data_IF_371496271431
#
_entry.id   IF_371496271431
#
_cell.length_a   1.000
_cell.length_b   1.000
_cell.length_c   1.000
_cell.angle_alpha   90.00
_cell.angle_beta   90.00
_cell.angle_gamma   90.00
#
_symmetry.space_group_name_H-M   'P 1'
#
loop_
_entity.id
_entity.type
_entity.pdbx_description
1 polymer ?
#
# COMPACT_ATOMS: atom_id res chain seq x y z
N UNK A 1 10.21 29.40 26.34
CA UNK A 1 9.27 29.94 26.99
C UNK A 1 8.49 28.40 27.10
N UNK A 2 8.48 28.38 28.16
CA UNK A 2 8.21 27.00 29.08
C UNK A 2 6.33 26.47 28.14
N UNK A 3 6.86 25.02 27.89
CA UNK A 3 5.21 24.83 27.22
C UNK A 3 4.18 24.47 28.02
N UNK A 4 2.69 24.86 27.21
CA UNK A 4 2.14 24.62 28.01
C UNK A 4 1.56 23.30 28.50
N UNK A 5 1.19 23.40 29.87
CA UNK A 5 0.91 21.33 30.05
C UNK A 5 -0.25 21.02 29.23
N UNK A 6 -1.03 22.44 29.59
CA UNK A 6 -2.37 22.19 29.24
C UNK A 6 -3.14 21.56 27.49
N UNK A 7 -1.93 22.25 27.02
CA UNK A 7 -1.75 21.97 25.39
C UNK A 7 -1.21 20.26 24.95
N UNK A 8 -0.40 20.56 25.48
CA UNK A 8 0.19 18.48 25.70
C UNK A 8 -0.50 17.43 26.04
N UNK A 9 -0.87 18.01 27.41
CA UNK A 9 -2.14 16.69 27.43
C UNK A 9 -3.48 16.84 26.66
N UNK A 10 -3.81 17.89 25.70
CA UNK A 10 -5.09 17.96 24.85
C UNK A 10 -4.58 17.62 23.54
N UNK A 11 -3.02 17.42 23.56
CA UNK A 11 -2.26 16.88 22.03
C UNK A 11 -2.39 15.19 22.67
N UNK A 12 -2.30 14.45 23.61
CA UNK A 12 -2.19 13.13 24.21
C UNK A 12 -3.57 12.87 23.85
N UNK A 13 -4.69 13.29 24.13
CA UNK A 13 -6.05 13.15 24.37
C UNK A 13 -6.51 12.94 22.75
N UNK A 14 -5.90 13.56 22.03
CA UNK A 14 -6.37 13.86 20.19
C UNK A 14 -6.13 12.48 20.18
N UNK A 15 -4.36 12.31 20.44
CA UNK A 15 -4.21 10.28 19.81
C UNK A 15 -5.10 9.42 20.60
N UNK A 16 -5.45 9.94 21.11
CA UNK A 16 -6.82 8.38 21.83
C UNK A 16 -7.80 8.51 21.45
N UNK A 17 -8.18 9.42 20.83
CA UNK A 17 -9.71 10.01 20.42
C UNK A 17 -9.43 9.42 18.84
N UNK A 18 -8.30 9.65 18.16
CA UNK A 18 -8.12 9.14 16.88
C UNK A 18 -8.25 8.11 16.79
N UNK A 19 -7.05 7.26 17.77
CA UNK A 19 -7.24 5.59 17.68
C UNK A 19 -8.80 5.00 17.94
N UNK A 20 -9.89 5.54 18.66
CA UNK A 20 -11.32 4.95 18.68
C UNK A 20 -11.85 5.59 17.00
N UNK A 21 -11.80 6.58 16.54
CA UNK A 21 -12.10 7.21 15.55
C UNK A 21 -11.87 5.96 13.93
N UNK A 22 -10.01 5.72 14.09
CA UNK A 22 -10.09 4.34 12.96
C UNK A 22 -10.65 3.41 12.76
N UNK A 23 -10.99 2.74 14.71
CA UNK A 23 -12.11 1.17 14.70
C UNK A 23 -13.41 1.55 13.79
N UNK A 24 -13.85 2.80 14.98
CA UNK A 24 -15.33 3.42 14.25
C UNK A 24 -15.70 3.72 12.19
N UNK A 25 -14.04 4.09 11.59
CA UNK A 25 -14.05 4.14 10.41
C UNK A 25 -13.91 2.84 9.43
N UNK A 26 -13.38 2.01 9.97
CA UNK A 26 -12.81 0.32 9.61
C UNK A 26 -14.08 -0.31 9.97
N UNK A 27 -15.03 -0.16 11.37
CA UNK A 27 -16.41 -1.26 11.07
C UNK A 27 -17.75 -0.36 10.26
N UNK A 28 -17.46 0.79 9.85
CA UNK A 28 -18.48 0.91 8.95
C UNK A 28 -17.95 0.50 7.68
N UNK A 29 -17.42 0.62 7.42
CA UNK A 29 -16.36 0.76 6.14
C UNK A 29 -16.53 -1.16 5.47
N UNK A 30 -16.42 -2.01 6.77
CA UNK A 30 -16.45 -3.65 6.56
C UNK A 30 -18.02 -3.53 6.47
N UNK A 31 -18.70 -2.93 7.52
CA UNK A 31 -19.93 -3.65 6.82
C UNK A 31 -20.56 -2.91 5.83
N UNK A 32 -19.95 -1.98 4.65
CA UNK A 32 -20.49 -1.57 3.51
C UNK A 32 -21.27 -0.35 3.69
N UNK A 33 -21.19 0.25 4.80
CA UNK A 33 -21.94 1.86 5.19
C UNK A 33 -22.02 2.65 3.92
N UNK A 34 -20.66 2.60 3.95
CA UNK A 34 -20.81 3.83 2.32
C UNK A 34 -20.88 3.55 1.26
N UNK A 35 -21.32 2.18 1.02
CA UNK A 35 -21.39 1.84 -0.39
C UNK A 35 -23.44 2.28 -0.01
N UNK A 36 -23.84 1.95 0.67
CA UNK A 36 -25.44 2.33 1.27
C UNK A 36 -25.53 3.74 0.94
N UNK A 37 -24.88 4.51 0.89
CA UNK A 37 -24.83 6.30 1.00
C UNK A 37 -24.49 7.11 -0.30
N UNK A 38 -23.98 6.27 -1.24
CA UNK A 38 -23.55 6.59 -2.43
C UNK A 38 -24.85 7.38 -3.29
N UNK A 39 -25.93 6.91 -3.04
CA UNK A 39 -27.21 7.18 -4.18
C UNK A 39 -27.48 7.90 -3.53
N UNK A 40 -27.45 8.54 -1.66
CA UNK A 40 -28.05 10.16 -1.32
C UNK A 40 -28.48 9.68 0.12
N UNK A 41 -28.72 10.52 1.02
CA UNK A 41 -29.27 10.71 2.51
C UNK A 41 -30.27 9.62 2.75
N UNK A 42 -29.93 8.23 3.64
CA UNK A 42 -30.63 7.53 4.39
C UNK A 42 -30.97 7.81 5.42
N UNK A 43 -32.26 6.92 6.06
CA UNK A 43 -32.41 6.97 7.30
C UNK A 43 -31.60 6.36 8.29
N UNK A 44 -31.30 6.39 9.43
CA UNK A 44 -29.91 5.46 10.13
C UNK A 44 -30.95 4.07 10.76
N UNK A 45 -32.21 4.12 10.81
CA UNK A 45 -32.93 2.87 10.99
C UNK A 45 -33.00 1.70 10.05
N UNK A 46 -33.07 2.34 8.43
CA UNK A 46 -33.30 2.24 7.22
C UNK A 46 -31.96 1.10 6.82
N UNK A 47 -30.88 2.18 7.31
CA UNK A 47 -29.24 2.00 6.56
C UNK A 47 -29.06 0.72 8.01
N UNK A 48 -28.93 1.15 9.19
CA UNK A 48 -29.13 0.08 10.19
C UNK A 48 -29.56 -1.30 9.49
N UNK A 49 -31.27 -1.56 9.41
CA UNK A 49 -31.27 -2.93 8.77
C UNK A 49 -30.78 -3.70 7.24
N UNK A 50 -29.83 -2.43 6.55
CA UNK A 50 -29.18 -3.26 5.12
C UNK A 50 -27.78 -3.26 5.71
N UNK A 51 -27.76 -3.04 6.69
CA UNK A 51 -25.88 -3.59 6.95
C UNK A 51 -26.38 -4.80 8.22
N UNK A 52 -26.95 -4.96 8.33
CA UNK A 52 -27.26 -6.02 9.50
C UNK A 52 -26.99 -5.47 11.29
N UNK A 53 -26.78 -4.00 10.90
CA UNK A 53 -26.63 -3.44 12.36
C UNK A 53 -27.58 -3.10 13.23
N UNK A 54 -27.07 -3.38 14.82
CA UNK A 54 -27.76 -2.63 15.52
C UNK A 54 -28.29 -1.36 15.82
N UNK A 55 -29.10 -0.59 15.05
CA UNK A 55 -29.72 1.14 15.47
C UNK A 55 -29.07 1.47 15.81
N UNK A 56 -29.07 1.39 17.56
CA UNK A 56 -28.47 2.51 18.53
C UNK A 56 -27.14 2.65 18.08
N UNK A 57 -26.68 1.68 18.41
CA UNK A 57 -24.81 1.31 18.05
C UNK A 57 -24.61 1.79 17.10
N UNK A 58 -24.95 1.72 15.78
CA UNK A 58 -24.67 2.39 14.28
C UNK A 58 -24.75 3.59 14.61
N UNK A 59 -25.87 4.75 14.80
CA UNK A 59 -26.08 5.83 15.53
C UNK A 59 -25.50 6.52 16.70
N UNK A 60 -24.53 5.87 17.38
CA UNK A 60 -23.70 6.37 18.00
C UNK A 60 -22.01 6.42 17.27
N UNK A 61 -22.22 5.42 16.47
CA UNK A 61 -20.96 5.94 15.83
C UNK A 61 -20.94 6.51 14.66
N UNK A 62 -21.93 7.07 13.96
CA UNK A 62 -22.56 7.59 12.58
C UNK A 62 -22.50 9.34 13.43
N UNK A 63 -22.92 9.37 14.46
CA UNK A 63 -22.42 10.90 15.42
C UNK A 63 -21.30 11.20 15.69
N UNK A 64 -19.84 10.19 16.12
CA UNK A 64 -18.58 10.61 16.10
C UNK A 64 -17.94 10.86 14.72
N UNK A 65 -18.56 10.23 13.58
CA UNK A 65 -17.88 10.09 12.68
C UNK A 65 -18.55 11.34 11.85
N UNK A 66 -19.61 12.14 12.39
CA UNK A 66 -19.71 13.53 12.08
C UNK A 66 -19.10 14.44 12.63
N UNK A 67 -18.56 14.28 13.39
CA UNK A 67 -17.85 15.25 14.05
C UNK A 67 -16.33 15.39 13.73
N UNK A 68 -15.67 14.28 12.98
CA UNK A 68 -14.61 13.70 12.37
C UNK A 68 -14.72 14.34 10.65
N UNK A 69 -15.96 14.91 10.09
CA UNK A 69 -16.42 15.05 8.76
C UNK A 69 -16.42 13.53 7.82
N UNK A 70 -16.75 12.91 8.39
CA UNK A 70 -17.03 11.66 7.11
C UNK A 70 -18.52 11.35 6.87
N UNK A 71 -19.31 11.96 7.77
CA UNK A 71 -20.90 11.89 7.40
C UNK A 71 -21.61 12.85 8.14
N UNK A 72 -22.45 13.40 7.33
CA UNK A 72 -23.25 14.55 8.14
C UNK A 72 -24.56 13.29 8.25
N UNK A 73 -25.23 14.01 9.40
CA UNK A 73 -26.58 13.52 10.33
C UNK A 73 -27.44 14.96 10.27
N UNK A 74 -28.50 15.04 9.69
CA UNK A 74 -29.41 15.83 9.76
C UNK A 74 -30.34 15.34 9.86
N UNK A 75 -32.19 15.69 10.92
CA UNK A 75 -32.98 14.94 11.10
C UNK A 75 -33.30 13.19 11.35
N UNK A 76 -32.18 12.86 11.29
CA UNK A 76 -31.98 11.25 11.55
C UNK A 76 -31.54 10.32 10.25
N UNK A 77 -31.34 11.50 9.23
CA UNK A 77 -30.81 10.66 7.67
C UNK A 77 -29.16 11.14 7.86
N UNK A 78 -28.18 10.34 7.35
CA UNK A 78 -26.87 10.47 6.80
C UNK A 78 -26.97 9.98 5.29
N UNK A 79 -25.68 11.35 5.20
CA UNK A 79 -24.76 11.06 3.96
C UNK A 79 -23.53 10.96 4.02
N UNK A 80 -22.89 10.81 3.15
CA UNK A 80 -21.40 11.33 3.27
C UNK A 80 -20.99 12.53 2.56
N UNK A 81 -19.87 12.78 3.24
CA UNK A 81 -19.16 14.00 2.63
C UNK A 81 -18.52 13.89 2.14
N UNK A 82 -17.54 14.83 1.41
CA UNK A 82 -16.13 14.61 0.31
C UNK A 82 -15.45 13.42 1.05
N UNK A 83 -15.40 13.72 2.37
CA UNK A 83 -13.92 12.43 2.53
C UNK A 83 -14.61 11.21 3.16
N UNK A 84 -15.77 11.60 3.32
CA UNK A 84 -16.49 10.24 3.27
C UNK A 84 -16.49 8.99 1.96
N UNK A 85 -17.24 10.03 1.00
CA UNK A 85 -16.51 9.25 -0.41
C UNK A 85 -15.40 8.65 -0.64
N UNK A 86 -14.17 8.71 -0.03
CA UNK A 86 -13.17 7.99 -0.51
C UNK A 86 -12.88 6.93 0.47
N UNK A 87 -14.07 6.40 1.19
CA UNK A 87 -14.37 4.96 1.66
C UNK A 87 -15.31 4.28 0.87
N UNK A 88 -15.57 4.87 -0.37
CA UNK A 88 -16.57 3.82 -1.29
C UNK A 88 -15.55 3.69 -2.60
N UNK A 89 -15.54 2.03 -2.42
CA UNK A 89 -14.79 1.64 -3.82
C UNK A 89 -14.28 2.02 -5.09
N UNK A 90 -15.47 2.50 -5.63
CA UNK A 90 -15.46 3.49 -6.64
C UNK A 90 -14.81 5.22 -7.02
N UNK A 91 -14.65 4.94 -6.51
CA UNK A 91 -13.86 6.69 -5.38
C UNK A 91 -12.26 6.26 -6.35
N UNK A 92 -11.71 7.44 -7.37
CA UNK A 92 -10.63 7.54 -7.96
C UNK A 92 -9.62 7.34 -6.50
N UNK A 93 -9.47 8.09 -5.23
CA UNK A 93 -8.82 7.87 -4.75
C UNK A 93 -9.41 7.33 -3.09
N UNK A 94 -9.93 5.36 -3.46
CA UNK A 94 -10.87 5.22 -2.48
C UNK A 94 -9.64 4.83 -1.57
N UNK A 95 -9.84 4.48 -0.20
CA UNK A 95 -9.08 3.98 0.74
C UNK A 95 -9.85 2.66 1.06
N UNK A 96 -11.13 2.15 0.84
CA UNK A 96 -11.81 1.33 1.05
C UNK A 96 -11.10 0.01 1.21
N UNK A 97 -10.24 -0.05 0.42
CA UNK A 97 -9.54 -1.40 0.83
C UNK A 97 -8.35 -1.31 2.29
N UNK A 98 -7.64 -0.18 2.39
CA UNK A 98 -7.25 0.16 3.75
C UNK A 98 -7.94 -0.29 4.88
N UNK A 99 -9.20 0.31 4.92
CA UNK A 99 -9.77 0.34 6.02
C UNK A 99 -10.85 -1.01 6.33
N UNK A 100 -10.99 -1.69 5.48
CA UNK A 100 -11.95 -2.95 5.27
C UNK A 100 -10.72 -4.13 5.31
N UNK A 101 -9.52 -3.99 4.82
CA UNK A 101 -8.24 -5.07 4.78
C UNK A 101 -8.26 -5.93 6.84
N UNK A 102 -7.97 -7.15 7.21
CA UNK A 102 -7.27 -7.29 8.10
C UNK A 102 -5.13 -6.47 7.98
N UNK A 103 -5.57 -5.54 9.14
CA UNK A 103 -3.99 -4.95 8.42
C UNK A 103 -3.34 -4.59 9.69
N UNK A 104 -2.26 -4.03 9.50
CA UNK A 104 -1.35 -3.79 11.10
C UNK A 104 -2.02 -3.05 12.27
N UNK A 105 -3.31 -2.31 11.88
CA UNK A 105 -3.98 -1.97 13.22
C UNK A 105 -4.87 -3.24 13.97
N UNK A 106 -4.97 -4.05 12.88
CA UNK A 106 -6.00 -5.30 13.93
C UNK A 106 -5.15 -6.05 14.67
N UNK A 107 -3.71 -5.78 14.78
CA UNK A 107 -2.58 -6.50 15.15
C UNK A 107 -2.12 -5.57 16.40
N UNK A 108 -2.03 -4.37 16.15
CA UNK A 108 -1.08 -3.25 16.71
C UNK A 108 -1.35 -3.53 18.41
N UNK A 109 -2.49 -4.24 18.86
CA UNK A 109 -2.97 -4.63 20.39
C UNK A 109 -1.33 -4.97 21.08
N UNK A 110 -0.73 -5.90 19.67
CA UNK A 110 0.47 -6.89 20.63
C UNK A 110 1.27 -6.13 20.28
N UNK A 111 1.62 -4.63 20.16
CA UNK A 111 2.73 -4.15 19.84
C UNK A 111 3.94 -3.74 21.05
N UNK A 112 3.25 -4.07 22.05
CA UNK A 112 4.25 -3.91 23.27
C UNK A 112 5.41 -5.71 23.46
N UNK A 113 4.35 -6.90 23.14
CA UNK A 113 5.16 -7.91 22.96
C UNK A 113 5.85 -7.56 22.03
N UNK A 114 5.86 -7.04 20.74
CA UNK A 114 6.70 -6.77 19.57
C UNK A 114 7.89 -5.51 20.09
N UNK A 115 7.82 -4.61 20.55
CA UNK A 115 8.87 -3.95 21.36
C UNK A 115 9.77 -4.96 22.57
N UNK A 116 9.31 -5.81 23.01
CA UNK A 116 9.61 -6.87 23.73
C UNK A 116 10.79 -7.73 23.12
N UNK A 117 10.51 -8.51 22.01
CA UNK A 117 10.80 -9.35 21.28
C UNK A 117 11.32 -9.04 19.97
N UNK A 118 10.93 -8.04 19.13
CA UNK A 118 11.29 -7.68 17.92
C UNK A 118 10.67 -8.55 16.66
N UNK A 119 9.89 -9.29 17.53
CA UNK A 119 9.11 -10.19 16.39
C UNK A 119 7.77 -9.73 15.96
N UNK A 120 7.20 -9.50 14.88
CA UNK A 120 5.85 -8.91 14.55
C UNK A 120 4.75 -9.06 15.08
N UNK A 121 3.65 -8.29 15.50
CA UNK A 121 2.68 -9.14 15.87
C UNK A 121 1.77 -10.19 15.37
N UNK A 122 1.50 -9.70 13.89
CA UNK A 122 0.78 -10.32 13.51
C UNK A 122 0.85 -12.07 13.32
N UNK A 123 1.71 -12.73 13.55
CA UNK A 123 1.54 -14.18 14.09
C UNK A 123 1.25 -14.17 15.27
N UNK A 124 1.32 -13.31 16.20
CA UNK A 124 1.05 -13.50 17.70
C UNK A 124 -0.49 -13.56 17.23
N UNK A 125 -1.10 -12.67 16.87
CA UNK A 125 -2.78 -12.39 16.89
C UNK A 125 -3.39 -12.88 15.28
N UNK A 126 -2.51 -13.23 14.72
CA UNK A 126 -3.29 -13.93 13.60
C UNK A 126 -3.10 -15.64 13.68
N UNK A 127 -2.03 -16.05 14.43
CA UNK A 127 -1.62 -17.59 14.39
C UNK A 127 -0.92 -17.82 13.52
N UNK A 128 -0.42 -16.93 12.33
CA UNK A 128 0.41 -17.46 10.85
C UNK A 128 0.94 -16.29 10.67
N UNK A 129 2.08 -16.43 9.92
CA UNK A 129 2.58 -15.33 9.55
C UNK A 129 1.69 -14.50 8.45
N UNK A 130 2.06 -13.09 8.37
CA UNK A 130 0.96 -11.96 7.18
C UNK A 130 0.79 -12.90 6.56
N UNK A 131 1.48 -12.88 5.11
CA UNK A 131 1.22 -13.97 4.11
C UNK A 131 0.39 -15.25 3.60
N UNK A 132 0.65 -15.84 4.50
CA UNK A 132 0.00 -17.56 4.80
C UNK A 132 -1.15 -17.13 5.36
N UNK A 133 -1.42 -15.82 6.78
CA UNK A 133 -2.33 -15.87 6.58
C UNK A 133 -3.71 -15.06 5.73
N UNK A 134 -3.43 -14.27 4.78
CA UNK A 134 -3.80 -14.25 3.50
C UNK A 134 -3.96 -14.95 2.60
N UNK A 135 -2.99 -16.40 2.31
CA UNK A 135 -3.10 -17.15 1.90
C UNK A 135 -4.53 -18.57 2.11
N UNK A 136 -4.77 -18.36 3.45
CA UNK A 136 -5.56 -19.24 4.02
C UNK A 136 -6.82 -18.86 4.18
N UNK A 137 -7.18 -17.28 3.98
CA UNK A 137 -8.28 -16.67 3.87
C UNK A 137 -8.26 -15.81 2.75
N UNK A 138 -9.23 -16.63 1.82
CA UNK A 138 -9.38 -15.62 0.27
C UNK A 138 -10.43 -14.17 0.02
N UNK A 139 -11.10 -13.98 1.00
CA UNK A 139 -11.73 -13.11 1.69
C UNK A 139 -11.13 -12.12 1.72
N UNK A 140 -10.00 -12.29 2.78
CA UNK A 140 -9.29 -11.61 3.50
C UNK A 140 -8.56 -10.58 2.32
N UNK A 141 -7.43 -12.00 1.64
CA UNK A 141 -6.93 -11.41 0.37
C UNK A 141 -7.35 -10.72 -0.82
N UNK A 142 -8.27 -10.95 -1.02
CA UNK A 142 -9.68 -10.19 -1.99
C UNK A 142 -9.73 -8.11 -1.44
N UNK A 143 -9.81 -8.30 -0.35
CA UNK A 143 -10.01 -7.33 0.48
C UNK A 143 -8.33 -6.65 0.48
N UNK A 144 -7.01 -7.34 0.70
CA UNK A 144 -5.70 -6.79 0.90
C UNK A 144 -5.71 -6.45 -0.91
N UNK A 145 -5.95 -7.26 -1.74
CA UNK A 145 -5.75 -7.02 -3.08
C UNK A 145 -6.35 -5.41 -3.61
N UNK A 146 -7.66 -5.53 -3.29
CA UNK A 146 -8.24 -3.87 -3.28
C UNK A 146 -7.38 -3.05 -2.83
N UNK A 147 -7.13 -2.99 -1.39
CA UNK A 147 -6.18 -1.92 -0.85
C UNK A 147 -5.25 -1.76 -1.93
N UNK A 148 -4.07 -2.79 -2.08
CA UNK A 148 -3.20 -2.20 -3.25
C UNK A 148 -3.27 -2.34 -4.15
N UNK A 149 -4.06 -2.57 -5.17
CA UNK A 149 -4.60 -1.40 -6.05
C UNK A 149 -5.30 -0.41 -6.30
N UNK A 150 -5.79 0.20 -5.16
CA UNK A 150 -6.45 1.35 -4.63
C UNK A 150 -4.90 2.51 -4.16
N UNK A 151 -3.67 1.81 -3.60
CA UNK A 151 -2.50 2.36 -3.36
C UNK A 151 -1.62 2.50 -4.93
N UNK A 152 -1.75 1.62 -5.49
CA UNK A 152 -0.41 1.55 -7.09
C UNK A 152 -1.63 2.56 -7.75
N UNK A 153 -3.03 2.60 -7.49
CA UNK A 153 -3.29 3.76 -8.50
C UNK A 153 -2.86 5.67 -7.95
N UNK A 154 -2.93 5.45 -6.72
CA UNK A 154 -2.19 6.62 -5.91
C UNK A 154 -0.95 6.87 -6.29
N UNK A 155 -0.09 6.19 -5.97
CA UNK A 155 1.26 5.66 -6.59
C UNK A 155 1.70 6.30 -7.97
N UNK A 156 0.82 5.57 -8.60
CA UNK A 156 1.00 5.76 -10.52
C UNK A 156 0.19 7.68 -10.75
N UNK A 157 -0.22 8.28 -10.03
CA UNK A 157 -1.24 9.19 -9.96
C UNK A 157 0.48 10.20 -9.63
N UNK A 158 1.02 9.97 -8.46
CA UNK A 158 2.21 10.75 -7.86
C UNK A 158 3.68 10.50 -8.54
N UNK A 159 3.91 9.39 -9.12
CA UNK A 159 5.50 9.12 -9.46
C UNK A 159 5.49 8.76 -11.00
N UNK A 160 4.47 8.45 -11.60
CA UNK A 160 4.88 8.20 -12.84
C UNK A 160 4.95 9.79 -13.99
N UNK A 161 4.03 10.90 -13.44
CA UNK A 161 4.23 11.90 -14.37
C UNK A 161 5.21 12.68 -14.11
N UNK A 162 6.55 12.17 -13.00
CA UNK A 162 7.37 12.87 -12.53
C UNK A 162 8.69 12.21 -13.36
N UNK A 163 8.84 11.06 -13.96
CA UNK A 163 9.70 10.16 -14.56
C UNK A 163 9.39 10.14 -16.43
N UNK A 164 10.64 9.78 -16.76
CA UNK A 164 10.86 9.57 -18.14
C UNK A 164 10.52 8.39 -18.31
N UNK A 165 9.35 8.05 -19.18
CA UNK A 165 9.71 6.56 -19.83
C UNK A 165 10.04 6.59 -21.01
N UNK A 166 10.54 4.87 -20.95
CA UNK A 166 10.68 4.96 -22.50
C UNK A 166 9.66 4.67 -23.74
N UNK A 167 9.90 5.15 -24.86
CA UNK A 167 8.93 5.16 -25.79
C UNK A 167 8.92 3.87 -26.67
N UNK A 168 9.54 3.02 -26.34
CA UNK A 168 9.81 1.39 -26.61
C UNK A 168 10.74 0.59 -25.70
N UNK A 169 10.39 -0.64 -25.83
CA UNK A 169 11.33 -1.60 -25.07
C UNK A 169 10.22 -2.65 -23.99
N UNK A 170 10.71 -3.33 -23.47
CA UNK A 170 10.32 -3.56 -22.19
C UNK A 170 10.53 -3.19 -20.52
N UNK A 171 9.38 -3.27 -19.96
CA UNK A 171 9.25 -3.13 -18.74
C UNK A 171 8.72 -4.08 -18.01
N UNK A 172 9.36 -4.71 -16.87
CA UNK A 172 8.71 -5.87 -15.51
C UNK A 172 8.38 -5.35 -14.31
N UNK A 173 7.18 -5.57 -14.22
CA UNK A 173 6.95 -5.54 -12.95
C UNK A 173 7.35 -6.57 -12.09
N UNK A 174 8.02 -6.44 -11.12
CA UNK A 174 8.18 -7.43 -9.90
C UNK A 174 7.79 -7.88 -8.96
N UNK A 175 6.43 -8.68 -8.69
CA UNK A 175 5.81 -8.52 -7.39
C UNK A 175 4.85 -7.07 -7.53
N UNK A 176 4.45 -6.73 -8.57
CA UNK A 176 3.54 -5.20 -8.72
C UNK A 176 2.12 -5.76 -8.44
N UNK A 177 1.52 -6.87 -7.80
CA UNK A 177 0.37 -7.07 -7.85
C UNK A 177 -0.40 -6.85 -9.17
N UNK A 178 -1.19 -5.51 -9.16
CA UNK A 178 -1.91 -5.89 -9.89
C UNK A 178 -2.17 -4.65 -10.77
N UNK A 179 -1.24 -3.43 -10.04
CA UNK A 179 -1.93 -1.95 -10.27
C UNK A 179 -0.88 -1.08 -10.79
N UNK A 180 0.46 -1.34 -10.42
CA UNK A 180 1.65 -0.66 -11.02
C UNK A 180 1.79 -0.59 -12.50
N UNK A 181 2.31 -1.49 -12.84
CA UNK A 181 2.63 -1.86 -13.78
C UNK A 181 1.01 -1.12 -15.24
N UNK A 182 0.27 -0.97 -14.75
CA UNK A 182 -1.01 -0.45 -15.75
C UNK A 182 -0.85 1.26 -15.96
N UNK A 183 -0.84 1.58 -14.80
CA UNK A 183 -0.59 2.77 -14.93
C UNK A 183 1.25 3.47 -15.70
N UNK A 184 2.12 2.90 -15.47
CA UNK A 184 3.49 2.77 -16.60
C UNK A 184 3.30 2.89 -18.24
N UNK A 185 2.57 1.82 -18.21
CA UNK A 185 2.33 0.95 -19.72
C UNK A 185 1.32 2.32 -20.16
N UNK A 186 0.15 3.36 -19.29
CA UNK A 186 -0.39 4.11 -20.09
C UNK A 186 0.62 4.99 -20.39
N UNK A 187 1.64 5.40 -19.24
CA UNK A 187 2.54 6.66 -19.72
C UNK A 187 3.86 6.33 -20.81
N UNK A 188 3.84 4.84 -21.25
CA UNK A 188 4.58 4.29 -22.27
C UNK A 188 3.96 3.13 -23.21
N UNK A 189 2.85 3.93 -24.39
CA UNK A 189 2.26 3.60 -24.89
C UNK A 189 3.04 2.56 -26.07
N UNK A 190 4.44 2.85 -26.44
CA UNK A 190 4.76 1.98 -27.30
C UNK A 190 5.91 0.39 -26.47
N UNK A 191 5.23 0.78 -25.09
CA UNK A 191 6.38 -0.29 -24.19
C UNK A 191 5.54 -1.97 -23.95
N UNK A 192 6.18 -2.94 -23.76
CA UNK A 192 5.24 -3.81 -23.61
C UNK A 192 5.97 -4.18 -22.09
N UNK A 193 4.40 -4.83 -21.37
CA UNK A 193 4.64 -5.26 -19.60
C UNK A 193 5.23 -6.75 -19.96
N UNK A 194 5.82 -6.68 -18.26
CA UNK A 194 5.87 -8.24 -18.07
C UNK A 194 5.56 -7.82 -16.62
N UNK A 195 4.46 -8.55 -16.53
CA UNK A 195 4.27 -9.02 -14.85
C UNK A 195 4.39 -10.13 -14.16
N UNK A 196 5.65 -9.92 -13.56
CA UNK A 196 6.44 -11.31 -12.82
C UNK A 196 5.32 -11.30 -11.75
N UNK A 197 4.87 -12.48 -11.61
CA UNK A 197 3.58 -12.72 -10.03
C UNK A 197 3.66 -13.89 -9.97
N UNK A 198 3.18 -14.39 -8.25
CA UNK A 198 2.76 -15.97 -8.62
C UNK A 198 1.57 -15.73 -9.34
N UNK A 199 1.16 -17.33 -9.33
CA UNK A 199 -0.18 -17.78 -10.42
C UNK A 199 -1.35 -17.27 -10.31
N UNK A 200 -1.87 -17.12 -9.04
CA UNK A 200 -3.13 -16.67 -8.07
C UNK A 200 -3.17 -15.27 -8.41
N UNK A 201 -1.83 -14.76 -7.78
CA UNK A 201 -1.80 -13.28 -8.26
C UNK A 201 -2.05 -12.79 -9.44
N UNK A 202 -1.28 -13.14 -10.54
CA UNK A 202 -2.07 -13.35 -12.26
C UNK A 202 -3.15 -13.39 -12.77
N UNK A 203 -3.84 -14.54 -11.89
CA UNK A 203 -5.39 -14.63 -12.57
C UNK A 203 -6.08 -13.52 -11.89
N UNK A 204 -6.32 -12.95 -10.90
CA UNK A 204 -6.12 -11.79 -10.27
C UNK A 204 -6.23 -10.10 -10.89
N UNK A 205 -4.85 -10.14 -11.61
CA UNK A 205 -4.40 -8.88 -12.15
C UNK A 205 -5.44 -9.10 -13.70
N UNK A 206 -5.77 -9.92 -14.13
CA UNK A 206 -6.15 -10.06 -16.20
C UNK A 206 -7.22 -9.43 -15.85
N UNK A 207 -8.12 -9.32 -15.48
CA UNK A 207 -9.52 -8.39 -15.28
C UNK A 207 -9.06 -7.12 -15.43
N UNK A 208 -7.87 -6.96 -14.40
CA UNK A 208 -7.57 -5.13 -14.58
C UNK A 208 -7.03 -4.53 -15.49
N UNK A 209 -5.82 -5.29 -16.43
CA UNK A 209 -5.12 -5.06 -17.38
C UNK A 209 -6.20 -4.85 -18.67
N UNK A 210 -7.15 -6.03 -18.76
CA UNK A 210 -8.44 -5.74 -19.57
C UNK A 210 -8.95 -4.24 -19.14
N UNK A 211 -9.53 -4.01 -18.49
CA UNK A 211 -10.03 -2.65 -18.02
C UNK A 211 -9.29 -1.74 -18.14
N UNK A 212 -7.79 -1.84 -18.09
CA UNK A 212 -6.89 -0.32 -18.47
C UNK A 212 -6.44 -0.48 -20.16
N UNK A 213 -7.47 -1.25 -20.91
CA UNK A 213 -6.92 -1.59 -22.23
C UNK A 213 -4.97 -1.81 -22.70
N UNK A 214 -4.70 -2.96 -21.58
CA UNK A 214 -3.01 -3.03 -21.67
C UNK A 214 -2.81 -4.26 -21.95
N UNK A 215 -4.25 -5.05 -22.11
CA UNK A 215 -3.83 -6.74 -21.52
C UNK A 215 -2.99 -7.31 -22.79
N UNK A 216 -3.33 -6.82 -24.57
CA UNK A 216 -2.27 -7.10 -25.61
C UNK A 216 -0.81 -6.66 -25.79
N UNK A 217 -0.69 -6.05 -24.52
CA UNK A 217 1.07 -5.25 -24.35
C UNK A 217 1.12 -6.07 -23.31
N UNK A 218 0.83 -6.77 -22.47
CA UNK A 218 1.18 -7.62 -21.19
C UNK A 218 1.57 -8.46 -20.55
N UNK A 219 2.88 -9.35 -20.91
CA UNK A 219 2.68 -10.55 -20.60
C UNK A 219 2.53 -11.21 -18.97
N UNK A 220 1.92 -12.19 -18.76
CA UNK A 220 1.77 -12.69 -17.10
C UNK A 220 2.93 -13.58 -17.17
N UNK A 221 3.69 -13.32 -16.28
CA UNK A 221 4.88 -14.36 -16.03
C UNK A 221 4.52 -15.01 -15.16
N UNK A 222 4.94 -16.43 -14.39
CA UNK A 222 4.09 -16.60 -13.08
C UNK A 222 5.88 -16.97 -12.67
N UNK A 223 5.48 -16.30 -11.38
CA UNK A 223 7.55 -16.28 -11.24
C UNK A 223 7.68 -16.24 -9.13
N UNK A 224 8.73 -15.87 -8.67
CA UNK A 224 8.69 -15.47 -7.25
C UNK A 224 9.88 -14.69 -7.52
N UNK A 225 9.33 -13.68 -6.26
CA UNK A 225 10.67 -12.77 -6.22
C UNK A 225 12.33 -13.24 -6.12
N UNK A 226 12.30 -14.63 -5.55
CA UNK A 226 13.74 -15.02 -5.07
C UNK A 226 14.41 -15.57 -6.77
N UNK A 227 13.56 -15.95 -7.92
CA UNK A 227 13.90 -16.28 -9.08
C UNK A 227 14.13 -15.36 -9.80
N UNK A 228 15.04 -14.92 -11.08
CA UNK A 228 15.64 -14.41 -11.88
C UNK A 228 14.09 -14.31 -13.00
N UNK A 229 14.13 -12.79 -13.13
CA UNK A 229 12.64 -12.33 -14.17
C UNK A 229 13.05 -12.79 -15.59
N UNK A 230 12.37 -12.37 -16.51
CA UNK A 230 12.80 -12.44 -17.88
C UNK A 230 13.60 -11.30 -18.12
N UNK A 231 14.26 -11.26 -19.07
CA UNK A 231 15.42 -10.10 -19.52
C UNK A 231 14.16 -8.93 -20.06
N UNK A 232 14.41 -7.69 -19.48
CA UNK A 232 13.57 -6.88 -19.58
C UNK A 232 14.57 -5.08 -19.79
N UNK A 233 14.27 -4.24 -20.25
CA UNK A 233 15.18 -2.98 -20.37
C UNK A 233 15.07 -2.03 -18.98
N UNK A 234 13.83 -2.21 -18.25
CA UNK A 234 13.18 -1.41 -17.54
C UNK A 234 12.75 -2.32 -16.29
N UNK A 235 13.67 -2.34 -14.88
CA UNK A 235 12.45 -3.50 -14.02
C UNK A 235 12.06 -2.51 -12.96
N UNK A 236 10.63 -3.00 -12.68
CA UNK A 236 9.91 -2.03 -11.39
C UNK A 236 9.79 -2.72 -10.30
N UNK A 237 10.05 -2.28 -8.95
CA UNK A 237 10.22 -2.76 -7.68
C UNK A 237 8.99 -2.23 -7.15
N UNK A 238 7.63 -2.49 -6.56
CA UNK A 238 7.01 -0.95 -6.18
C UNK A 238 6.49 -1.48 -4.73
N UNK A 239 6.83 -0.95 -3.71
CA UNK A 239 6.67 -1.15 -2.49
C UNK A 239 6.51 -2.95 -1.94
N UNK A 240 7.83 -3.74 -2.25
CA UNK A 240 8.01 -5.00 -2.32
C UNK A 240 9.31 -4.81 -1.28
N UNK A 241 10.26 -4.74 -1.45
CA UNK A 241 11.53 -4.48 -0.63
C UNK A 241 11.10 -4.33 1.01
N UNK A 242 10.20 -3.47 1.27
CA UNK A 242 10.10 -2.63 2.61
C UNK A 242 9.15 -4.08 3.23
N UNK A 243 9.10 -5.30 2.78
CA UNK A 243 8.10 -6.54 3.64
C UNK A 243 9.37 -7.21 4.04
N UNK A 244 10.55 -6.78 3.80
CA UNK A 244 11.89 -7.87 3.73
C UNK A 244 13.13 -7.18 4.60
N UNK A 245 13.50 -7.76 5.36
CA UNK A 245 14.98 -8.01 6.22
C UNK A 245 16.08 -7.44 5.38
N UNK A 246 17.26 -6.90 5.55
CA UNK A 246 18.40 -6.82 4.09
C UNK A 246 18.59 -7.57 3.92
N UNK A 247 18.81 -8.98 4.28
CA UNK A 247 19.56 -10.30 3.50
C UNK A 247 18.43 -10.71 2.29
N UNK A 248 17.22 -10.76 2.79
CA UNK A 248 16.10 -11.23 1.81
C UNK A 248 16.03 -10.12 0.57
N UNK A 249 15.86 -8.60 0.78
CA UNK A 249 15.79 -7.32 0.41
C UNK A 249 17.36 -7.56 -0.98
N UNK A 250 18.78 -7.90 -0.46
CA UNK A 250 19.56 -8.40 -1.46
C UNK A 250 19.91 -9.65 -2.45
N UNK A 251 19.05 -10.48 -2.03
CA UNK A 251 18.67 -11.47 -2.15
C UNK A 251 17.71 -11.42 -3.64
N UNK A 252 16.74 -10.57 -3.06
CA UNK A 252 15.32 -9.85 -4.68
C UNK A 252 16.38 -9.15 -5.19
N UNK A 253 16.80 -8.12 -4.46
CA UNK A 253 17.98 -7.31 -5.82
C UNK A 253 18.71 -8.06 -6.75
N UNK A 254 19.43 -9.05 -6.39
CA UNK A 254 20.56 -10.04 -7.21
C UNK A 254 19.63 -11.34 -7.80
N UNK A 255 18.49 -11.19 -7.37
CA UNK A 255 17.47 -12.35 -8.64
C UNK A 255 16.70 -11.19 -10.08
N UNK A 256 16.90 -9.67 -9.72
CA UNK A 256 16.58 -9.43 -10.37
C UNK A 256 17.61 -8.89 -11.39
N UNK A 257 19.11 -8.61 -10.32
CA UNK A 257 20.42 -8.57 -11.28
C UNK A 257 20.80 -10.31 -12.45
N UNK A 258 20.25 -10.94 -12.40
CA UNK A 258 20.56 -12.22 -12.74
C UNK A 258 19.39 -11.80 -13.90
N UNK A 259 18.35 -11.61 -13.98
CA UNK A 259 17.84 -11.43 -15.16
C UNK A 259 17.94 -10.46 -16.18
N UNK A 260 18.89 -9.50 -15.34
CA UNK A 260 18.77 -8.18 -16.21
C UNK A 260 20.35 -8.45 -17.35
N UNK A 261 20.03 -7.13 -18.08
CA UNK A 261 21.23 -7.04 -19.21
C UNK A 261 22.01 -5.91 -18.51
N UNK A 262 23.37 -5.99 -19.27
CA UNK A 262 24.22 -4.55 -18.95
C UNK A 262 23.75 -3.52 -19.48
N UNK A 263 22.64 -3.18 -20.21
CA UNK A 263 21.88 -2.22 -20.43
C UNK A 263 20.46 -1.89 -19.53
N UNK A 264 20.14 -2.58 -18.47
CA UNK A 264 18.84 -3.04 -17.71
C UNK A 264 18.82 -1.46 -17.29
N UNK A 265 17.48 -0.91 -16.65
CA UNK A 265 17.19 -0.19 -15.42
C UNK A 265 17.17 -0.77 -14.17
N UNK A 266 16.84 0.04 -13.35
CA UNK A 266 15.97 -0.78 -12.29
C UNK A 266 15.15 0.73 -11.43
N UNK A 267 14.00 0.91 -11.24
CA UNK A 267 13.01 1.61 -10.45
C UNK A 267 12.71 0.85 -9.19
N UNK A 268 12.62 1.40 -7.83
CA UNK A 268 12.26 0.90 -7.14
C UNK A 268 11.66 1.90 -6.19
N UNK A 269 10.43 2.08 -5.92
CA UNK A 269 8.76 2.96 -5.56
C UNK A 269 9.00 2.62 -4.15
N UNK A 270 9.58 3.67 -3.54
CA UNK A 270 9.10 3.59 -1.91
C UNK A 270 8.90 4.49 -1.15
N UNK A 271 8.91 4.29 0.40
CA UNK A 271 9.06 5.53 0.93
C UNK A 271 10.33 5.91 1.91
N UNK A 272 11.05 6.42 1.86
CA UNK A 272 12.12 6.72 2.36
C UNK A 272 12.13 7.60 3.32
N UNK A 273 13.03 6.95 4.61
CA UNK A 273 12.91 7.30 6.34
C UNK A 273 13.95 8.61 5.88
N UNK A 274 13.50 9.72 6.23
CA UNK A 274 14.66 10.78 6.54
C UNK A 274 15.33 10.87 6.83
N UNK A 275 16.58 10.99 6.92
CA UNK A 275 17.79 11.39 7.78
C UNK A 275 17.64 11.78 9.08
N UNK A 276 17.10 12.89 9.16
CA UNK A 276 16.90 13.62 9.93
C UNK A 276 15.44 13.65 10.47
N UNK A 277 15.47 14.04 11.98
CA UNK A 277 14.36 13.68 12.56
C UNK A 277 13.02 14.72 12.87
N UNK A 278 12.72 14.96 11.38
CA UNK A 278 11.70 15.24 10.37
C UNK A 278 10.74 14.66 10.64
N UNK A 279 8.59 15.23 10.51
CA UNK A 279 7.82 14.68 10.80
C UNK A 279 7.35 13.36 9.44
N UNK A 280 7.48 12.46 9.08
CA UNK A 280 7.24 12.15 7.62
C UNK A 280 6.70 10.58 7.69
N UNK A 281 5.92 10.48 6.95
CA UNK A 281 4.55 8.93 7.00
C UNK A 281 5.55 7.96 6.42
N UNK A 282 6.50 8.04 6.26
CA UNK A 282 7.58 6.36 6.27
C UNK A 282 7.79 5.89 7.46
N UNK A 283 7.44 6.57 8.69
CA UNK A 283 7.91 6.28 9.62
C UNK A 283 6.45 5.71 10.65
N UNK A 284 5.33 6.17 10.15
CA UNK A 284 4.04 5.63 10.32
C UNK A 284 4.27 4.14 9.44
N UNK A 285 5.04 3.86 8.18
CA UNK A 285 4.74 3.03 6.76
C UNK A 285 6.00 1.95 8.20
N UNK A 286 6.73 2.53 8.41
CA UNK A 286 8.09 1.85 9.09
C UNK A 286 7.40 0.73 10.41
N UNK A 287 6.80 1.64 11.27
CA UNK A 287 6.17 0.75 12.04
C UNK A 287 4.84 -0.29 11.95
N UNK A 288 4.14 -0.36 11.12
CA UNK A 288 3.16 -0.83 10.03
C UNK A 288 4.12 -2.57 9.71
N UNK A 289 5.19 -1.99 8.87
CA UNK A 289 5.89 -3.04 8.50
C UNK A 289 6.39 -4.10 10.00
N UNK A 290 7.07 -2.98 10.87
CA UNK A 290 7.23 -3.94 11.91
C UNK A 290 6.03 -4.97 12.95
N UNK A 291 4.91 -4.22 12.61
CA UNK A 291 4.16 -5.19 13.13
C UNK A 291 3.67 -6.37 12.11
N UNK A 292 3.75 -6.24 10.88
CA UNK A 292 3.40 -7.48 9.74
C UNK A 292 4.47 -8.40 9.44
N UNK A 293 5.21 -8.26 9.54
CA UNK A 293 6.42 -8.99 8.82
C UNK A 293 7.91 -8.50 9.36
N UNK A 294 8.54 -10.11 9.28
CA UNK A 294 9.73 -10.53 9.99
C UNK A 294 10.90 -9.79 9.76
N UNK A 295 11.01 -8.87 10.34
CA UNK A 295 12.80 -8.06 9.34
C UNK A 295 11.96 -6.98 8.73
N UNK A 296 10.73 -7.01 8.50
CA UNK A 296 10.06 -5.91 7.07
C UNK A 296 10.25 -4.15 8.11
N UNK A 297 11.04 -3.58 6.81
CA UNK A 297 11.49 -2.18 7.19
C UNK A 297 11.33 -1.21 6.42
N UNK A 298 10.83 0.31 6.44
CA UNK A 298 11.45 1.34 5.60
C UNK A 298 12.44 1.25 5.71
N UNK A 299 13.43 1.95 4.76
CA UNK A 299 14.78 2.29 4.36
C UNK A 299 15.12 3.38 4.57
N UNK A 300 16.53 4.15 4.85
CA UNK A 300 16.86 5.42 4.22
C UNK A 300 17.62 5.52 2.82
N UNK A 301 18.02 6.54 1.97
CA UNK A 301 18.51 6.70 0.81
C UNK A 301 19.83 5.75 0.69
N UNK A 302 20.28 6.25 1.82
CA UNK A 302 21.92 5.48 2.07
C UNK A 302 21.80 4.17 2.13
N UNK A 303 20.74 3.67 3.12
CA UNK A 303 20.48 2.08 2.56
C UNK A 303 19.91 1.66 1.49
N UNK A 304 19.42 2.33 0.42
CA UNK A 304 18.93 1.43 -0.15
C UNK A 304 20.19 1.11 -1.19
N UNK A 305 20.91 2.75 -1.36
CA UNK A 305 22.17 2.71 -1.95
C UNK A 305 23.36 2.10 -1.85
N UNK A 306 23.38 1.01 -0.47
CA UNK A 306 24.36 0.03 0.18
C UNK A 306 23.45 -1.33 -0.28
N UNK A 307 22.20 -1.80 -0.68
CA UNK A 307 21.45 -2.39 -1.28
C UNK A 307 21.98 -2.58 -2.15
N UNK A 308 21.84 -1.51 -3.41
CA UNK A 308 21.63 -1.61 -4.77
C UNK A 308 23.19 -2.11 -4.68
N UNK A 309 24.61 -1.38 -4.05
CA UNK A 309 26.00 -1.74 -4.19
C UNK A 309 26.56 -3.17 -4.10
N UNK A 310 25.79 -3.68 -3.29
CA UNK A 310 26.41 -4.94 -2.81
C UNK A 310 25.72 -6.15 -3.66
N UNK A 311 24.44 -5.72 -4.61
CA UNK A 311 24.02 -6.45 -6.18
C UNK A 311 24.49 -6.49 -7.34
N UNK A 312 25.45 -5.34 -7.21
CA UNK A 312 25.43 -4.94 -8.35
C UNK A 312 24.99 -4.23 -9.71
N UNK A 313 24.15 -3.29 -8.55
CA UNK A 313 23.32 -2.08 -9.03
C UNK A 313 24.25 -1.12 -8.81
N UNK A 314 24.18 0.23 -9.24
CA UNK A 314 24.65 1.41 -9.27
C UNK A 314 23.76 2.60 -9.25
N UNK A 315 23.46 2.73 -7.76
CA UNK A 315 22.83 3.91 -7.52
C UNK A 315 22.59 4.90 -8.30
N UNK A 316 21.65 5.62 -8.64
CA UNK A 316 22.08 6.59 -9.56
C UNK A 316 21.13 8.13 -8.88
N UNK A 317 20.44 7.79 -8.38
CA UNK A 317 19.62 9.28 -7.83
C UNK A 317 18.17 9.01 -6.98
N UNK A 318 17.90 9.85 -6.09
CA UNK A 318 16.13 9.75 -6.09
C UNK A 318 15.64 10.73 -6.68
N UNK A 319 14.05 10.14 -7.38
CA UNK A 319 13.21 11.50 -7.57
C UNK A 319 12.24 11.00 -6.51
N UNK A 320 12.01 12.19 -5.92
CA UNK A 320 10.94 12.55 -5.37
C UNK A 320 9.67 12.75 -5.57
N UNK A 321 8.57 12.59 -5.43
CA UNK A 321 6.71 12.58 -5.79
C UNK A 321 6.45 13.76 -5.15
N UNK A 322 5.10 14.19 -5.28
CA UNK A 322 4.27 15.35 -4.62
C UNK A 322 3.79 14.34 -3.32
N UNK A 323 3.61 13.01 -3.46
CA UNK A 323 3.05 12.45 -1.88
C UNK A 323 4.46 11.85 -1.52
N UNK A 324 4.18 10.55 -0.38
CA UNK A 324 4.98 10.36 0.59
C UNK A 324 6.30 9.05 -0.42
N UNK A 325 5.87 8.66 -1.39
CA UNK A 325 6.39 7.73 -2.10
C UNK A 325 7.92 8.57 -2.69
N UNK A 326 9.16 8.22 -2.70
CA UNK A 326 10.34 8.26 -3.55
C UNK A 326 10.25 7.55 -5.29
N UNK A 327 11.06 7.67 -5.91
CA UNK A 327 11.73 6.54 -6.95
C UNK A 327 13.13 6.65 -6.87
N UNK A 328 13.65 5.49 -6.66
CA UNK A 328 15.34 5.46 -6.77
C UNK A 328 15.38 4.59 -7.99
N UNK A 329 16.33 4.94 -8.64
CA UNK A 329 17.03 5.20 -9.64
C UNK A 329 18.28 4.44 -9.74
N UNK A 330 18.40 2.84 -10.32
CA UNK A 330 19.48 2.53 -10.66
C UNK A 330 19.66 1.92 -12.24
N UNK A 331 21.24 1.83 -12.31
CA UNK A 331 21.81 0.93 -13.63
C UNK A 331 22.64 -0.06 -13.08
N UNK A 332 22.73 -1.20 -14.24
CA UNK A 332 23.57 -2.16 -13.93
C UNK A 332 25.32 -1.83 -13.90
N UNK A 333 26.04 -2.21 -13.03
CA UNK A 333 27.33 -1.69 -12.75
C UNK A 333 28.08 -2.41 -13.92
N UNK A 334 29.06 -1.27 -14.39
CA UNK A 334 29.81 -2.24 -15.58
C UNK A 334 30.77 -3.74 -15.26
N UNK A 335 30.82 -4.48 -16.19
CA UNK A 335 31.26 -5.71 -15.47
C UNK A 335 32.61 -5.45 -16.16
N UNK A 336 33.55 -5.16 -15.44
CA UNK A 336 34.70 -4.95 -15.41
C UNK A 336 35.76 -6.09 -16.27
#
# INVERSE_FOLDING_TARGET
MAADPSADRQALADVYEVGLVWHCVCAVTRLGVPERLTAGPVAVSELAAAVGAHEDALRRVLRLLADHQIVTVDRGRVSLTDRGRLLCRDHPLSLQGTFATVGPQDVAHALTETLRTGQPAAPMVLGAPYWDYLAAHPDQQALFDEAMTQRARVLSIACVPVLDWPATGTIADVAGGVGTLAGVLQAAPGALGILVEQPQVLERARPLLQRHAIADRCVLHPGNLFAPPPPADLYLLASVLHDWDDERATQILAAVGRGATQASRLRIFEMLLPDEATPHRAKLSDVLMLLLFDGGRERTAGEFQGLLERTGWQFERVVPSPGPMSVIEATRRPTG
#
